data_IF_912556508486
#
_entry.id   IF_912556508486
#
_cell.length_a   1.000
_cell.length_b   1.000
_cell.length_c   1.000
_cell.angle_alpha   90.00
_cell.angle_beta   90.00
_cell.angle_gamma   90.00
#
_symmetry.space_group_name_H-M   'P 1'
#
loop_
_entity.id
_entity.type
_entity.pdbx_description
1 polymer ?
#
# COMPACT_ATOMS: atom_id res chain seq x y z
N UNK A 1 -12.14 -11.18 -7.64
CA UNK A 1 -12.10 -9.81 -7.92
C UNK A 1 -12.57 -9.41 -6.62
N UNK A 2 -11.69 -8.73 -6.21
CA UNK A 2 -11.61 -7.69 -4.84
C UNK A 2 -13.30 -7.44 -4.40
N UNK A 3 -13.72 -8.12 -2.79
CA UNK A 3 -15.04 -8.20 -2.18
C UNK A 3 -15.08 -6.93 -1.39
N UNK A 4 -14.45 -6.62 -0.22
CA UNK A 4 -14.04 -5.78 0.13
C UNK A 4 -12.45 -4.96 1.23
N UNK A 5 -12.39 -3.82 0.99
CA UNK A 5 -11.06 -3.57 1.57
C UNK A 5 -11.46 -2.57 2.71
N UNK A 6 -11.31 -2.66 3.70
CA UNK A 6 -11.36 -1.65 5.07
C UNK A 6 -9.95 -1.42 5.91
N UNK A 7 -9.93 -0.38 6.40
CA UNK A 7 -8.99 0.20 7.10
C UNK A 7 -9.21 -0.06 8.28
N UNK A 8 -8.48 -0.99 9.10
CA UNK A 8 -8.73 -1.33 10.40
C UNK A 8 -7.47 -0.51 11.36
N UNK A 9 -7.38 -0.91 12.30
CA UNK A 9 -6.58 -1.19 14.04
C UNK A 9 -6.07 0.69 13.74
N UNK A 10 -6.98 1.34 13.31
CA UNK A 10 -6.94 3.13 13.29
C UNK A 10 -5.44 3.30 12.68
N UNK A 11 -5.78 2.59 11.07
CA UNK A 11 -4.89 3.08 9.83
C UNK A 11 -3.50 2.49 10.21
N UNK A 12 -3.55 1.75 11.75
CA UNK A 12 -2.35 0.71 10.99
C UNK A 12 -2.43 -0.32 10.38
N UNK A 13 -3.42 -1.04 9.85
CA UNK A 13 -3.61 -2.29 9.32
C UNK A 13 -4.75 -1.97 8.09
N UNK A 14 -4.47 -2.45 6.66
CA UNK A 14 -5.98 -3.10 5.55
C UNK A 14 -6.22 -4.40 5.75
N UNK A 15 -7.58 -4.33 5.85
CA UNK A 15 -8.22 -5.84 5.40
C UNK A 15 -8.61 -5.89 3.89
N UNK A 16 -8.21 -6.73 3.31
CA UNK A 16 -8.58 -7.06 1.32
C UNK A 16 -9.00 -8.22 1.74
N UNK A 17 -10.26 -8.32 1.10
CA UNK A 17 -11.02 -9.53 0.72
C UNK A 17 -10.99 -9.63 -0.62
N UNK A 18 -10.02 -10.67 -1.13
CA UNK A 18 -9.81 -11.02 -2.65
C UNK A 18 -11.13 -12.09 -3.29
N UNK A 19 -12.14 -12.86 -2.55
CA UNK A 19 -12.90 -13.34 -2.89
C UNK A 19 -12.61 -15.28 -2.42
N UNK A 20 -11.04 -15.41 -2.64
CA UNK A 20 -10.29 -16.32 -2.62
C UNK A 20 -9.88 -16.57 -1.60
N UNK A 21 -9.67 -15.61 -0.34
CA UNK A 21 -8.90 -15.23 0.83
C UNK A 21 -8.97 -13.78 1.44
N UNK A 22 -8.64 -13.67 2.55
CA UNK A 22 -8.63 -12.42 3.40
C UNK A 22 -6.59 -12.25 3.40
N UNK A 23 -6.61 -10.83 3.14
CA UNK A 23 -5.22 -10.68 3.60
C UNK A 23 -5.18 -9.53 4.58
N UNK A 24 -4.57 -9.77 5.72
CA UNK A 24 -4.61 -8.38 6.75
C UNK A 24 -2.64 -7.88 6.31
N UNK A 25 -2.66 -6.49 6.21
CA UNK A 25 -1.14 -6.26 5.43
C UNK A 25 -1.04 -4.71 6.58
N UNK A 26 0.29 -4.77 7.20
CA UNK A 26 0.33 -3.43 8.01
C UNK A 26 0.51 -2.18 7.10
N UNK A 27 0.60 -1.03 7.45
CA UNK A 27 0.67 -0.22 7.10
C UNK A 27 2.24 0.15 6.53
N UNK A 28 2.94 0.01 7.62
CA UNK A 28 4.43 0.01 7.21
C UNK A 28 4.69 -0.57 6.34
N UNK A 29 4.58 -1.75 6.41
CA UNK A 29 4.72 -2.85 5.40
C UNK A 29 4.16 -2.22 3.35
N UNK A 30 3.16 -1.85 3.58
CA UNK A 30 2.85 -1.33 2.79
C UNK A 30 3.76 -0.24 2.03
N UNK A 31 3.77 0.73 2.61
CA UNK A 31 4.47 2.19 2.87
C UNK A 31 5.94 1.79 2.21
N UNK A 32 6.50 0.50 2.51
CA UNK A 32 7.73 0.25 2.42
C UNK A 32 7.84 -0.87 1.04
N UNK A 33 6.48 -0.91 0.62
CA UNK A 33 6.44 -1.12 -0.73
C UNK A 33 6.06 -0.21 -1.95
N UNK A 34 6.11 0.84 -1.24
CA UNK A 34 5.50 2.14 -2.91
C UNK A 34 6.21 2.06 -3.25
N UNK A 35 5.52 2.45 -5.03
CA UNK A 35 6.17 2.12 -6.27
C UNK A 35 6.12 3.72 -7.29
N UNK A 36 6.29 4.52 -6.48
CA UNK A 36 6.25 5.55 -6.94
C UNK A 36 7.58 5.98 -7.17
N UNK A 37 7.21 7.36 -7.96
CA UNK A 37 8.72 7.39 -8.79
C UNK A 37 9.51 8.03 -7.44
N UNK A 38 9.32 8.25 -6.47
CA UNK A 38 9.84 8.93 -5.41
C UNK A 38 10.48 7.65 -4.36
N UNK A 39 9.78 6.34 -4.48
CA UNK A 39 10.53 5.27 -3.45
C UNK A 39 11.14 4.60 -4.63
N UNK A 40 10.83 4.46 -5.76
CA UNK A 40 11.48 3.55 -7.44
C UNK A 40 11.92 4.46 -8.45
N UNK A 41 13.38 4.02 -8.62
CA UNK A 41 13.18 4.66 -10.05
C UNK A 41 12.80 4.05 -11.15
N UNK A 42 12.32 5.01 -12.00
CA UNK A 42 11.65 4.75 -13.03
C UNK A 42 12.26 3.92 -13.97
N UNK A 43 13.46 3.69 -14.09
CA UNK A 43 14.11 3.32 -15.72
C UNK A 43 14.99 1.81 -15.16
N UNK A 44 15.28 1.77 -13.64
CA UNK A 44 16.37 0.64 -13.05
C UNK A 44 15.12 -0.28 -12.20
N UNK A 45 14.02 0.47 -12.18
CA UNK A 45 13.74 -0.52 -10.90
C UNK A 45 14.28 -0.62 -9.60
N UNK A 46 15.02 0.58 -9.51
CA UNK A 46 15.84 0.24 -7.76
C UNK A 46 15.02 0.87 -7.05
N UNK A 47 14.82 -0.04 -6.20
CA UNK A 47 14.32 0.85 -4.67
C UNK A 47 15.46 2.09 -4.00
N UNK A 48 14.57 3.35 -4.42
CA UNK A 48 15.61 4.56 -3.31
C UNK A 48 14.95 4.70 -2.44
N UNK A 49 13.92 4.17 -1.93
CA UNK A 49 13.04 4.28 -0.72
C UNK A 49 14.09 3.85 0.47
N UNK A 50 14.44 4.94 1.38
CA UNK A 50 15.39 4.46 2.74
C UNK A 50 14.70 4.03 3.86
N UNK A 51 14.28 2.67 4.38
CA UNK A 51 13.61 2.03 5.24
C UNK A 51 13.49 2.83 6.65
N UNK A 52 14.33 3.52 6.62
CA UNK A 52 14.43 4.18 8.12
C UNK A 52 13.69 5.39 7.89
N UNK A 53 13.79 6.05 6.86
CA UNK A 53 12.91 7.37 6.63
C UNK A 53 11.27 7.00 6.57
N UNK A 54 10.87 5.92 6.99
CA UNK A 54 9.02 5.68 6.98
C UNK A 54 9.23 5.83 8.76
N UNK A 55 8.06 6.70 8.91
CA UNK A 55 7.84 6.90 10.39
C UNK A 55 7.33 5.46 11.08
N UNK A 56 7.75 5.07 11.65
CA UNK A 56 6.93 3.76 12.68
C UNK A 56 5.39 3.95 13.30
N UNK A 57 4.90 5.54 13.43
CA UNK A 57 3.62 6.07 13.38
C UNK A 57 2.67 6.21 11.99
N UNK A 58 3.50 5.62 11.10
CA UNK A 58 2.61 5.68 9.71
C UNK A 58 1.66 4.99 9.46
N UNK A 59 0.09 5.59 9.22
CA UNK A 59 -0.77 4.95 9.32
C UNK A 59 -1.62 5.21 7.38
N UNK A 60 -2.65 4.63 7.31
CA UNK A 60 -3.16 4.43 6.10
C UNK A 60 -4.15 5.55 6.60
N UNK A 61 -4.86 6.97 5.90
CA UNK A 61 -5.25 7.73 6.25
C UNK A 61 -7.22 7.23 5.52
N UNK A 62 -6.89 7.34 3.90
CA UNK A 62 -7.71 6.67 3.25
C UNK A 62 -7.19 5.65 2.24
N UNK A 63 -8.21 5.50 1.38
CA UNK A 63 -8.12 4.55 -0.12
C UNK A 63 -8.55 4.47 -1.32
N UNK A 64 -8.89 4.49 -2.33
CA UNK A 64 -9.14 4.91 -3.29
C UNK A 64 -9.02 3.31 -4.18
N UNK A 65 -10.13 3.32 -5.48
CA UNK A 65 -9.79 1.98 -6.11
C UNK A 65 -9.11 2.85 -7.29
N UNK A 66 -7.97 2.54 -7.92
CA UNK A 66 -7.93 2.58 -9.59
C UNK A 66 -8.09 1.74 -10.40
N UNK A 67 -9.28 1.86 -10.97
CA UNK A 67 -10.23 1.49 -11.64
C UNK A 67 -10.46 -0.17 -11.79
N UNK A 68 -10.54 -1.35 -11.82
CA UNK A 68 -10.86 -2.80 -11.63
C UNK A 68 -9.22 -3.61 -11.26
N UNK A 69 -8.32 -3.06 -10.82
CA UNK A 69 -6.76 -3.41 -10.91
C UNK A 69 -5.84 -3.30 -9.59
N UNK A 70 -6.01 -2.10 -8.84
CA UNK A 70 -5.31 -1.57 -7.36
C UNK A 70 -6.08 -0.51 -6.99
N UNK A 71 -5.20 -0.39 -5.76
CA UNK A 71 -5.71 0.59 -4.90
C UNK A 71 -4.61 1.54 -4.98
N UNK A 72 -4.60 2.61 -4.13
CA UNK A 72 -3.94 3.96 -4.08
C UNK A 72 -4.32 4.39 -2.79
N UNK A 73 -3.43 4.86 -2.09
CA UNK A 73 -3.28 5.19 -0.68
C UNK A 73 -2.85 6.49 -0.10
N UNK A 74 -4.06 7.33 0.55
CA UNK A 74 -3.30 8.53 1.52
C UNK A 74 -2.60 8.34 2.67
N UNK A 75 -1.50 8.11 3.06
CA UNK A 75 -1.10 8.15 3.95
C UNK A 75 -0.66 9.53 5.01
N UNK A 76 -0.38 9.85 6.18
CA UNK A 76 -0.05 10.46 7.15
C UNK A 76 1.42 11.34 6.90
N UNK A 77 1.89 10.61 5.89
CA UNK A 77 3.15 11.45 5.64
C UNK A 77 3.07 12.34 4.47
N UNK A 78 1.91 12.73 4.06
CA UNK A 78 1.73 13.44 2.96
C UNK A 78 2.02 12.86 1.30
N UNK A 79 2.27 11.11 1.47
CA UNK A 79 2.68 10.48 0.22
C UNK A 79 1.21 10.36 -0.15
N UNK A 80 0.86 10.31 -1.22
CA UNK A 80 -0.62 9.61 -2.11
C UNK A 80 -0.32 8.96 -3.37
N UNK A 81 0.39 8.95 -4.08
CA UNK A 81 0.87 8.55 -5.35
C UNK A 81 1.32 7.31 -5.61
N UNK A 82 1.17 6.48 -4.67
CA UNK A 82 1.44 4.91 -4.78
C UNK A 82 0.33 4.30 -5.21
N UNK A 83 0.26 3.39 -6.43
CA UNK A 83 -0.30 2.39 -7.17
C UNK A 83 -0.03 1.10 -6.74
N UNK A 84 -0.86 0.52 -5.83
CA UNK A 84 -0.74 -1.24 -5.85
C UNK A 84 -1.72 -1.84 -6.61
N UNK A 85 -1.20 -2.41 -7.29
CA UNK A 85 -1.95 -3.67 -7.82
C UNK A 85 -2.03 -4.64 -7.14
N UNK A 86 -3.55 -5.28 -7.05
CA UNK A 86 -4.37 -6.51 -6.56
C UNK A 86 -3.02 -7.60 -6.40
N UNK A 87 -2.45 -7.82 -7.59
CA UNK A 87 -1.24 -8.84 -7.73
C UNK A 87 -0.53 -8.67 -6.67
N UNK A 88 0.44 -7.28 -6.72
CA UNK A 88 0.98 -7.35 -5.42
C UNK A 88 0.73 -7.45 -4.46
N UNK A 89 -0.40 -6.68 -3.84
CA UNK A 89 -0.90 -6.74 -2.57
C UNK A 89 -0.87 -8.50 -2.36
N UNK A 90 -1.60 -9.70 -3.56
CA UNK A 90 -1.45 -10.68 -2.96
C UNK A 90 -0.38 -10.95 -2.72
N UNK A 91 0.51 -11.02 -2.82
CA UNK A 91 2.04 -11.54 -2.81
C UNK A 91 2.89 -10.76 -1.54
N UNK A 92 2.45 -9.73 -1.10
CA UNK A 92 3.61 -8.96 -0.19
C UNK A 92 3.16 -9.57 0.97
N UNK A 93 3.78 -10.08 1.93
CA UNK A 93 4.05 -10.43 3.71
C UNK A 93 3.79 -9.41 4.80
#
# INVERSE_FOLDING_TARGET
MVKSVEIINSGKEIKIDFGDGIKVLTARNLRLNCGCANCEEEWSGKRILEPTSIPFDIVIEDFMYIGKYALQFLWNDEHYTGIFPFEVLKNLE
#
